data_IF_081301859442
#
_entry.id   IF_081301859442
#
_cell.length_a   1.000
_cell.length_b   1.000
_cell.length_c   1.000
_cell.angle_alpha   90.00
_cell.angle_beta   90.00
_cell.angle_gamma   90.00
#
_symmetry.space_group_name_H-M   'P 1'
#
loop_
_entity.id
_entity.type
_entity.pdbx_description
1 polymer ?
#
# COMPACT_ATOMS: atom_id res chain seq x y z
N UNK A 1 7.27 -17.73 6.66
CA UNK A 1 8.66 -17.10 6.48
C UNK A 1 7.84 -15.50 6.77
N UNK A 2 8.28 -14.86 7.93
CA UNK A 2 7.87 -13.58 8.04
C UNK A 2 9.12 -12.39 7.27
N UNK A 3 8.40 -11.56 6.38
CA UNK A 3 9.66 -10.97 5.29
C UNK A 3 9.73 -9.90 6.33
N UNK A 4 11.12 -9.17 6.52
CA UNK A 4 11.84 -8.25 6.72
C UNK A 4 11.22 -7.45 6.56
N UNK A 5 11.26 -6.22 7.79
CA UNK A 5 10.24 -5.18 7.94
C UNK A 5 10.88 -4.09 6.56
N UNK A 6 12.12 -3.96 6.70
CA UNK A 6 13.03 -3.66 5.42
C UNK A 6 12.57 -3.28 4.19
N UNK A 7 12.05 -4.92 4.03
CA UNK A 7 11.85 -5.27 2.77
C UNK A 7 10.42 -4.90 1.95
N UNK A 8 9.77 -5.12 3.35
CA UNK A 8 8.13 -4.48 3.12
C UNK A 8 8.15 -3.14 2.72
N UNK A 9 9.06 -1.84 3.76
CA UNK A 9 8.98 -0.80 2.88
C UNK A 9 9.34 -0.45 2.16
N UNK A 10 10.51 -1.21 1.26
CA UNK A 10 10.72 -0.68 0.23
C UNK A 10 9.65 -1.33 -1.34
N UNK A 11 9.16 -2.44 -0.70
CA UNK A 11 7.54 -3.02 -1.88
C UNK A 11 6.92 -1.94 -1.62
N UNK A 12 6.34 -1.41 -0.34
CA UNK A 12 5.15 -0.09 -0.10
C UNK A 12 5.76 0.90 -0.79
N UNK A 13 7.18 1.47 -1.18
CA UNK A 13 7.10 2.45 -1.57
C UNK A 13 7.75 2.28 -3.25
N UNK A 14 7.48 1.25 -3.61
CA UNK A 14 7.74 1.21 -5.50
C UNK A 14 6.26 0.84 -5.63
N UNK A 15 5.11 0.23 -5.14
CA UNK A 15 3.89 0.10 -5.75
C UNK A 15 3.21 2.07 -5.32
N UNK A 16 3.88 2.54 -4.35
CA UNK A 16 2.99 4.02 -4.29
C UNK A 16 3.51 4.79 -5.29
N UNK A 17 4.86 4.57 -5.84
CA UNK A 17 5.86 5.40 -6.62
C UNK A 17 5.60 4.74 -8.46
N UNK A 18 4.50 3.63 -8.73
CA UNK A 18 4.35 3.24 -9.87
C UNK A 18 3.21 4.25 -10.05
N UNK A 19 2.99 4.71 -11.60
CA UNK A 19 1.90 5.08 -12.14
C UNK A 19 1.05 4.36 -13.28
N UNK A 20 -0.12 3.97 -13.31
CA UNK A 20 -1.06 4.40 -11.72
C UNK A 20 -0.26 3.47 -10.67
N UNK A 21 -0.63 3.91 -9.69
CA UNK A 21 0.11 3.20 -8.46
C UNK A 21 -0.84 1.37 -8.32
N UNK A 22 0.08 1.06 -7.82
CA UNK A 22 -0.09 -0.65 -8.20
C UNK A 22 -0.91 -1.10 -6.72
N UNK A 23 -1.95 -0.54 -6.45
CA UNK A 23 -2.72 -1.15 -5.50
C UNK A 23 -3.45 -2.39 -5.04
N UNK A 24 -2.84 -3.39 -5.73
CA UNK A 24 -2.54 -4.77 -6.13
C UNK A 24 -1.73 -5.10 -4.89
N UNK A 25 -0.52 -4.52 -5.21
CA UNK A 25 0.92 -4.94 -4.59
C UNK A 25 0.78 -4.16 -3.07
N UNK A 26 0.42 -2.97 -3.16
CA UNK A 26 -0.13 -2.27 -2.20
C UNK A 26 -1.00 -2.83 -0.66
N UNK A 27 -2.40 -2.83 -1.16
CA UNK A 27 -3.45 -4.12 -0.76
C UNK A 27 -3.08 -4.96 -0.13
N UNK A 28 -2.30 -5.91 -0.58
CA UNK A 28 -1.36 -7.40 -0.41
C UNK A 28 -0.51 -6.78 0.57
N UNK A 29 0.16 -6.08 0.57
CA UNK A 29 0.98 -5.82 1.73
C UNK A 29 0.92 -5.28 3.01
N UNK A 30 -0.33 -4.67 2.73
CA UNK A 30 -0.93 -3.55 4.33
C UNK A 30 -1.83 -4.24 4.90
N UNK A 31 -2.86 -4.99 4.12
CA UNK A 31 -4.09 -6.09 4.72
C UNK A 31 -3.19 -7.60 5.06
N UNK A 32 -2.10 -7.77 4.57
CA UNK A 32 -1.81 -9.26 4.83
C UNK A 32 -1.02 -9.53 5.61
N UNK A 33 -0.83 -8.18 6.87
CA UNK A 33 0.27 -8.39 7.89
C UNK A 33 -0.30 -7.84 9.24
N UNK A 34 -0.12 -8.58 10.22
CA UNK A 34 -0.68 -8.34 11.61
C UNK A 34 -0.12 -6.75 11.89
N UNK A 35 -1.18 -5.77 12.67
CA UNK A 35 -1.03 -4.33 13.37
C UNK A 35 0.61 -3.99 13.74
N UNK A 36 0.84 -5.27 14.52
CA UNK A 36 2.79 -4.98 15.03
C UNK A 36 3.91 -5.36 13.73
N UNK A 37 3.47 -6.01 12.84
CA UNK A 37 4.37 -5.71 11.11
C UNK A 37 4.37 -4.67 11.04
N UNK A 38 3.09 -4.50 10.99
CA UNK A 38 3.14 -2.91 10.22
C UNK A 38 3.41 -1.55 10.59
N UNK A 39 3.67 -1.70 12.38
CA UNK A 39 3.95 -0.76 12.88
C UNK A 39 5.88 -1.04 12.62
N UNK A 40 6.13 -1.83 12.31
CA UNK A 40 8.06 -2.21 12.28
C UNK A 40 8.20 -1.72 11.10
N UNK A 41 7.38 -1.96 9.74
CA UNK A 41 7.46 -1.39 8.55
C UNK A 41 7.27 -0.43 8.44
N UNK A 42 6.89 0.15 9.19
CA UNK A 42 6.55 2.07 9.37
C UNK A 42 7.49 2.71 9.74
N UNK A 43 8.28 2.30 10.77
CA UNK A 43 9.67 2.31 11.41
C UNK A 43 10.64 2.44 10.54
N UNK A 44 10.73 1.43 9.63
CA UNK A 44 11.99 1.05 8.62
C UNK A 44 11.24 1.65 7.72
N UNK A 45 10.39 2.49 7.35
CA UNK A 45 10.22 3.13 5.82
C UNK A 45 10.94 4.61 6.15
N UNK A 46 10.56 5.23 7.25
CA UNK A 46 10.72 5.94 7.86
C UNK A 46 12.22 6.50 8.15
N UNK A 47 13.03 5.52 8.38
CA UNK A 47 14.37 5.29 8.79
C UNK A 47 14.93 4.95 6.93
N UNK A 48 14.11 4.82 6.28
CA UNK A 48 14.89 4.51 4.44
C UNK A 48 14.65 6.21 3.88
N UNK A 49 12.86 6.43 3.92
CA UNK A 49 12.85 7.55 3.15
C UNK A 49 12.95 8.99 3.68
N UNK A 50 13.01 8.96 5.01
CA UNK A 50 13.16 10.41 5.81
C UNK A 50 11.43 10.82 5.53
N UNK A 51 10.64 10.53 5.65
CA UNK A 51 9.54 10.49 5.62
C UNK A 51 8.38 9.48 6.33
N UNK A 52 7.59 9.88 6.51
CA UNK A 52 6.52 8.80 7.35
C UNK A 52 5.58 8.21 6.12
N UNK A 53 5.56 6.81 6.77
CA UNK A 53 4.18 6.14 5.54
C UNK A 53 3.10 7.01 5.44
N UNK A 54 2.26 7.26 7.00
CA UNK A 54 1.16 7.83 6.61
C UNK A 54 1.36 9.27 5.97
N UNK A 55 2.39 10.25 5.53
CA UNK A 55 2.99 10.99 5.72
C UNK A 55 2.48 10.75 3.72
N UNK A 56 3.41 9.86 2.89
CA UNK A 56 3.31 9.42 1.80
C UNK A 56 1.77 8.88 1.25
N UNK A 57 1.39 8.36 2.10
CA UNK A 57 0.02 7.60 1.71
C UNK A 57 -0.88 9.00 1.55
N UNK A 58 -1.24 9.67 2.35
CA UNK A 58 -2.12 10.48 2.34
C UNK A 58 -1.23 11.60 1.11
N UNK A 59 -0.54 11.73 0.73
CA UNK A 59 0.23 12.92 -0.17
C UNK A 59 -0.61 11.98 -2.03
N UNK A 60 0.23 10.45 -1.66
CA UNK A 60 0.03 9.75 -3.26
C UNK A 60 -1.26 8.89 -3.46
N UNK A 61 -1.96 8.92 -2.40
CA UNK A 61 -3.36 7.76 -2.61
C UNK A 61 -4.49 8.82 -2.35
N UNK A 62 -5.73 8.54 -3.45
CA UNK A 62 -6.32 9.22 -3.80
C UNK A 62 -7.50 8.26 -3.43
N UNK A 63 -8.83 8.47 -2.26
CA UNK A 63 -9.63 7.71 -1.87
C UNK A 63 -10.36 7.44 -3.07
N UNK A 64 -10.87 8.19 -3.87
CA UNK A 64 -11.56 7.64 -4.82
C UNK A 64 -11.06 6.76 -5.74
N UNK A 65 -9.71 6.66 -6.07
CA UNK A 65 -9.00 5.09 -6.50
C UNK A 65 -9.15 3.89 -6.10
N UNK A 66 -9.03 4.37 -4.63
CA UNK A 66 -9.44 3.17 -3.48
C UNK A 66 -10.67 2.74 -3.68
N UNK A 67 -11.72 3.86 -3.70
CA UNK A 67 -13.54 2.92 -3.74
C UNK A 67 -13.48 2.43 -5.50
N UNK A 68 -12.96 3.02 -6.48
CA UNK A 68 -12.73 2.29 -7.99
C UNK A 68 -12.31 0.62 -8.12
N UNK A 69 -10.96 0.65 -7.48
CA UNK A 69 -10.53 -0.76 -6.93
C UNK A 69 -11.47 -1.36 -6.80
N UNK A 70 -12.07 -1.13 -5.37
CA UNK A 70 -12.91 -2.09 -4.50
C UNK A 70 -14.25 -2.81 -5.08
N UNK A 71 -14.57 -1.58 -6.09
CA UNK A 71 -15.41 -2.40 -6.95
C UNK A 71 -15.54 -2.92 -8.11
N UNK A 72 -14.64 -2.61 -8.51
CA UNK A 72 -14.07 -3.36 -9.65
C UNK A 72 -13.39 -5.03 -9.35
N UNK A 73 -13.06 -5.14 -7.94
CA UNK A 73 -13.22 -6.25 -7.22
C UNK A 73 -14.20 -7.17 -7.11
N UNK A 74 -15.29 -6.63 -6.77
CA UNK A 74 -16.36 -6.99 -6.40
C UNK A 74 -17.19 -7.22 -7.42
N UNK A 75 -17.37 -6.34 -8.60
CA UNK A 75 -17.95 -6.47 -9.81
C UNK A 75 -17.05 -7.86 -11.18
N UNK A 76 -16.41 -8.17 -10.40
CA UNK A 76 -15.45 -9.35 -10.51
C UNK A 76 -14.88 -8.52 -12.50
N UNK A 77 -14.87 -7.04 -12.70
CA UNK A 77 -14.19 -6.25 -13.97
C UNK A 77 -15.85 -6.04 -14.48
N UNK A 78 -16.97 -6.15 -14.03
CA UNK A 78 -18.09 -6.00 -14.69
C UNK A 78 -18.39 -4.18 -14.47
N UNK A 79 -18.53 -3.61 -15.46
CA UNK A 79 -19.07 -2.12 -15.73
C UNK A 79 -20.82 -2.24 -15.40
N UNK A 80 -20.74 -1.85 -13.66
CA UNK A 80 -22.39 -1.54 -13.41
C UNK A 80 -22.53 -0.13 -13.64
N UNK A 81 -22.49 0.25 -15.27
CA UNK A 81 -23.27 1.80 -15.88
C UNK A 81 -24.50 1.33 -15.43
#
# INVERSE_FOLDING_TARGET
VRLPSGYLAKVIRQALDKTPIDYVTLSRTIIGHEEKDLREVGLEYSKIYDETLDQTINSRVDILEIKRLLILIITHGHDIT
#
